data_IF_428429608969
#
_entry.id   IF_428429608969
#
_cell.length_a   1.000
_cell.length_b   1.000
_cell.length_c   1.000
_cell.angle_alpha   90.00
_cell.angle_beta   90.00
_cell.angle_gamma   90.00
#
_symmetry.space_group_name_H-M   'P 1'
#
loop_
_entity.id
_entity.type
_entity.pdbx_description
1 polymer ?
#
# COMPACT_ATOMS: atom_id res chain seq x y z
N UNK A 1 -16.15 13.69 4.88
CA UNK A 1 -15.42 15.17 4.63
C UNK A 1 -16.27 15.83 2.93
N UNK A 2 -15.68 14.89 1.94
CA UNK A 2 -16.55 15.68 0.36
C UNK A 2 -18.12 15.16 1.06
N UNK A 3 -18.71 14.55 1.14
CA UNK A 3 -20.45 14.92 1.26
C UNK A 3 -20.76 16.26 1.97
N UNK A 4 -19.78 16.69 3.13
CA UNK A 4 -19.93 17.85 3.68
C UNK A 4 -19.72 19.30 2.99
N UNK A 5 -18.70 18.68 2.19
CA UNK A 5 -17.57 19.84 1.26
C UNK A 5 -18.93 20.26 0.05
N UNK A 6 -19.35 19.37 -0.12
CA UNK A 6 -19.86 19.43 -1.92
C UNK A 6 -21.43 19.58 -1.89
N UNK A 7 -21.75 19.22 -0.41
CA UNK A 7 -23.38 18.86 -0.33
C UNK A 7 -24.19 17.44 -1.03
N UNK A 8 -23.39 17.12 -1.79
CA UNK A 8 -23.89 15.76 -2.53
C UNK A 8 -23.35 14.32 -1.57
N UNK A 9 -23.92 13.32 -1.65
CA UNK A 9 -23.48 11.81 -1.37
C UNK A 9 -22.76 11.26 -2.03
N UNK A 10 -21.58 11.30 -1.70
CA UNK A 10 -19.71 10.86 -2.18
C UNK A 10 -19.80 9.88 -1.66
N UNK A 11 -19.19 8.82 -2.71
CA UNK A 11 -18.76 7.34 -2.34
C UNK A 11 -17.15 7.48 -2.90
N UNK A 12 -16.68 6.96 -1.75
CA UNK A 12 -14.99 6.92 -2.30
C UNK A 12 -14.51 5.42 -2.64
N UNK A 13 -14.09 5.55 -3.85
CA UNK A 13 -13.74 4.02 -4.20
C UNK A 13 -11.55 3.86 -4.14
N UNK A 14 -11.49 3.59 -3.24
CA UNK A 14 -10.00 2.84 -2.64
C UNK A 14 -9.36 2.42 -4.22
N UNK A 15 -8.16 1.97 -4.66
CA UNK A 15 -7.81 1.10 -5.21
C UNK A 15 -7.47 -0.10 -4.67
N UNK A 16 -7.20 0.01 -2.89
CA UNK A 16 -7.45 -1.61 -2.20
C UNK A 16 -8.10 -1.13 -0.64
N UNK A 17 -7.39 -1.69 0.07
CA UNK A 17 -7.63 -1.73 1.61
C UNK A 17 -6.32 -1.97 2.05
N UNK A 18 -5.91 -1.38 2.92
CA UNK A 18 -4.32 -1.68 3.33
C UNK A 18 -5.01 -2.10 5.14
N UNK A 19 -3.98 -3.27 5.36
CA UNK A 19 -4.13 -3.96 6.82
C UNK A 19 -3.90 -2.75 8.20
N UNK A 20 -4.19 -3.07 9.18
CA UNK A 20 -4.08 -2.42 10.72
C UNK A 20 -2.91 -2.05 10.59
N UNK A 21 -2.50 -0.68 10.66
CA UNK A 21 -1.15 -0.17 10.72
C UNK A 21 -0.37 -0.24 9.58
N UNK A 22 -0.90 0.00 8.23
CA UNK A 22 0.10 -0.13 6.95
C UNK A 22 -0.17 0.99 6.58
N UNK A 23 1.05 2.42 5.77
CA UNK A 23 0.67 3.21 5.60
C UNK A 23 0.77 3.33 3.89
N UNK A 24 0.65 4.53 3.61
CA UNK A 24 0.45 4.32 2.20
C UNK A 24 1.16 6.05 1.91
N UNK A 25 1.60 5.87 0.93
CA UNK A 25 2.74 6.73 0.57
C UNK A 25 1.36 7.46 -0.87
N UNK A 26 1.55 6.23 -1.54
CA UNK A 26 0.33 7.12 -2.88
C UNK A 26 -0.66 5.71 -2.59
N UNK A 27 -1.77 6.36 -1.95
CA UNK A 27 -3.08 5.72 -2.66
C UNK A 27 -3.62 6.09 -3.39
N UNK A 28 -4.16 5.26 -4.46
CA UNK A 28 -5.73 6.19 -5.59
C UNK A 28 -6.65 5.84 -5.17
N UNK A 29 -7.41 7.05 -5.45
CA UNK A 29 -9.11 6.65 -4.73
C UNK A 29 -9.53 7.47 -6.25
N UNK A 30 -11.01 7.30 -6.21
CA UNK A 30 -11.90 8.13 -7.14
C UNK A 30 -13.25 8.19 -6.37
N UNK A 31 -13.71 9.03 -6.74
CA UNK A 31 -15.35 9.35 -6.50
C UNK A 31 -16.14 10.16 -7.73
N UNK A 32 -17.32 10.22 -7.84
CA UNK A 32 -18.36 11.03 -8.75
C UNK A 32 -19.02 11.98 -7.70
N UNK A 33 -19.16 13.00 -8.84
CA UNK A 33 -19.83 14.45 -8.41
C UNK A 33 -21.01 14.56 -9.38
N UNK A 34 -22.19 15.07 -9.02
CA UNK A 34 -23.45 14.54 -10.03
C UNK A 34 -23.04 16.28 -10.44
N UNK A 35 -22.16 17.19 -9.47
CA UNK A 35 -21.96 18.68 -10.08
C UNK A 35 -20.51 18.83 -10.19
N UNK A 36 -20.17 19.61 -11.04
CA UNK A 36 -18.82 20.11 -11.48
C UNK A 36 -17.79 20.47 -10.28
N UNK A 37 -17.39 20.48 -9.40
CA UNK A 37 -16.34 21.58 -8.62
C UNK A 37 -14.98 21.81 -9.28
N UNK A 38 -13.92 23.06 -8.70
CA UNK A 38 -13.04 23.41 -8.91
C UNK A 38 -12.13 22.35 -8.14
N UNK A 39 -11.32 21.52 -8.51
CA UNK A 39 -10.23 20.37 -8.14
C UNK A 39 -9.51 21.24 -7.34
N UNK A 40 -8.43 22.47 -7.43
CA UNK A 40 -7.71 22.89 -6.34
C UNK A 40 -8.98 23.61 -5.04
N UNK A 41 -9.81 23.61 -5.21
CA UNK A 41 -11.08 24.36 -3.77
C UNK A 41 -10.77 22.79 -3.26
N UNK A 42 -11.45 21.76 -3.87
CA UNK A 42 -11.57 20.32 -3.72
C UNK A 42 -10.62 20.20 -2.99
N UNK A 43 -9.01 19.87 -3.07
CA UNK A 43 -7.78 19.29 -2.87
C UNK A 43 -7.73 20.74 -1.61
N UNK A 44 -7.47 21.52 -1.87
CA UNK A 44 -7.09 22.51 -0.38
C UNK A 44 -8.42 22.11 0.93
N UNK A 45 -9.57 22.08 0.36
CA UNK A 45 -10.52 21.70 1.31
C UNK A 45 -10.53 20.40 1.79
N UNK A 46 -10.06 19.77 1.34
CA UNK A 46 -9.74 18.28 1.68
C UNK A 46 -8.57 18.21 2.69
N UNK A 47 -7.28 19.18 2.41
CA UNK A 47 -6.01 18.89 3.48
C UNK A 47 -6.60 19.47 4.81
N UNK A 48 -7.60 20.95 3.97
CA UNK A 48 -7.87 21.65 5.66
C UNK A 48 -8.75 20.84 6.45
N UNK A 49 -9.72 19.28 5.95
CA UNK A 49 -10.75 18.83 7.15
C UNK A 49 -10.71 17.40 6.85
N UNK A 50 -9.37 17.08 6.11
CA UNK A 50 -9.34 15.63 6.61
C UNK A 50 -8.35 15.46 7.83
N UNK A 51 -8.41 14.58 8.61
CA UNK A 51 -7.43 14.54 9.90
C UNK A 51 -5.79 14.37 9.73
N UNK A 52 -5.62 14.15 10.18
CA UNK A 52 -3.80 14.35 10.58
C UNK A 52 -2.81 13.69 9.81
N UNK A 53 -3.81 12.24 10.00
CA UNK A 53 -2.86 11.54 9.22
C UNK A 53 -3.04 11.29 7.87
N UNK A 54 -4.12 12.03 7.40
CA UNK A 54 -4.58 11.76 5.78
C UNK A 54 -4.17 13.20 5.09
N UNK A 55 -3.19 13.05 3.87
CA UNK A 55 -3.27 14.12 3.01
C UNK A 55 -3.43 13.44 1.69
N UNK A 56 -4.15 14.53 0.93
CA UNK A 56 -4.68 14.29 -0.43
C UNK A 56 -3.21 15.27 -1.19
N UNK A 57 -2.49 14.21 -2.02
CA UNK A 57 -1.38 15.21 -2.52
C UNK A 57 -1.58 15.48 -3.57
N UNK A 58 -2.44 15.19 -4.79
CA UNK A 58 -2.75 15.55 -6.06
C UNK A 58 -4.63 14.96 -5.90
N UNK A 59 -5.49 16.05 -7.16
CA UNK A 59 -6.76 15.86 -7.50
C UNK A 59 -6.83 16.16 -8.95
N UNK A 60 -7.41 15.41 -9.71
CA UNK A 60 -7.64 15.66 -11.42
C UNK A 60 -8.81 14.77 -11.40
N UNK A 61 -9.55 15.85 -12.30
CA UNK A 61 -10.60 14.84 -13.08
C UNK A 61 -9.88 14.24 -14.48
N UNK A 62 -10.91 12.82 -13.81
CA UNK A 62 -11.00 11.56 -15.11
C UNK A 62 -12.05 11.20 -16.13
N UNK A 63 -11.74 10.32 -17.23
CA UNK A 63 -12.89 9.80 -17.25
C UNK A 63 -13.66 9.55 -16.78
N UNK A 64 -14.94 9.33 -16.82
CA UNK A 64 -16.33 9.17 -16.50
C UNK A 64 -16.60 7.50 -15.35
N UNK A 65 -15.15 6.57 -16.31
CA UNK A 65 -15.42 5.37 -16.11
C UNK A 65 -13.86 4.76 -15.55
N UNK A 66 -13.11 5.49 -15.31
CA UNK A 66 -12.46 5.25 -14.54
C UNK A 66 -12.47 4.77 -13.00
N UNK A 67 -11.88 3.64 -12.67
CA UNK A 67 -12.04 2.69 -11.70
C UNK A 67 -10.68 2.39 -10.81
N UNK A 68 -10.40 3.35 -9.43
CA UNK A 68 -9.17 2.98 -9.21
C UNK A 68 -8.91 1.74 -8.56
N UNK A 69 -9.64 0.55 -8.39
CA UNK A 69 -9.19 -0.42 -8.07
C UNK A 69 -9.30 -1.31 -9.48
N UNK A 70 -10.11 -1.59 -10.46
CA UNK A 70 -10.49 -2.27 -11.56
C UNK A 70 -9.09 -1.81 -12.39
N UNK A 71 -8.69 -0.80 -12.24
CA UNK A 71 -7.84 -0.39 -13.44
C UNK A 71 -6.36 -0.15 -12.99
N UNK A 72 -6.34 -0.48 -11.60
CA UNK A 72 -4.59 -0.76 -10.97
C UNK A 72 -4.04 -2.07 -12.40
N UNK A 73 -3.26 -1.43 -12.30
CA UNK A 73 -2.01 -1.96 -13.32
C UNK A 73 -1.30 -3.08 -11.86
N UNK A 74 -0.84 -2.25 -10.99
CA UNK A 74 0.24 -3.01 -10.31
C UNK A 74 0.02 -2.14 -8.79
N UNK A 75 0.55 -2.85 -7.88
CA UNK A 75 0.73 -2.18 -6.09
C UNK A 75 2.29 -2.79 -6.00
N UNK A 76 2.41 -1.89 -5.33
CA UNK A 76 4.44 -1.96 -4.48
C UNK A 76 3.87 -1.87 -2.95
N UNK A 77 4.44 -2.70 -2.21
CA UNK A 77 4.70 -2.74 -0.83
C UNK A 77 6.13 -2.38 -0.06
N UNK A 78 5.98 -1.63 0.46
CA UNK A 78 7.72 -1.59 0.90
C UNK A 78 7.58 -2.09 2.63
N UNK A 79 8.15 -2.79 2.89
CA UNK A 79 8.51 -3.77 4.06
C UNK A 79 9.69 -2.84 4.95
N UNK A 80 9.49 -2.37 5.62
CA UNK A 80 11.14 -1.89 6.78
C UNK A 80 11.62 -2.88 7.92
N UNK A 81 12.87 -2.87 8.06
CA UNK A 81 13.20 -3.90 8.82
C UNK A 81 14.12 -2.38 9.56
N UNK A 82 14.23 -2.32 10.65
CA UNK A 82 15.09 -1.66 11.41
C UNK A 82 16.36 -3.09 12.14
N UNK A 83 17.58 -3.13 11.91
CA UNK A 83 18.41 -3.95 11.97
C UNK A 83 19.50 -3.40 13.37
N UNK A 84 19.32 -2.03 13.59
CA UNK A 84 20.44 -1.09 14.30
C UNK A 84 20.31 -1.99 16.08
N UNK A 85 21.29 -1.48 16.57
CA UNK A 85 21.66 -1.77 18.05
C UNK A 85 20.84 -1.08 18.76
N UNK A 86 20.10 -0.09 18.29
CA UNK A 86 19.03 0.69 19.04
C UNK A 86 17.76 1.56 18.38
N UNK A 87 17.11 1.16 19.17
CA UNK A 87 15.44 1.26 18.49
C UNK A 87 15.10 2.53 17.82
N UNK A 88 15.09 2.48 16.58
CA UNK A 88 14.75 3.81 15.93
C UNK A 88 13.22 4.40 16.65
N UNK A 89 13.21 5.36 17.41
CA UNK A 89 12.21 5.46 18.25
C UNK A 89 10.74 6.71 17.31
N UNK A 90 11.44 7.58 16.43
CA UNK A 90 10.96 8.17 15.48
C UNK A 90 10.13 7.48 14.54
N UNK A 91 10.58 6.39 14.50
CA UNK A 91 10.35 5.44 12.62
C UNK A 91 9.70 4.23 13.30
N UNK A 92 9.64 4.08 15.07
CA UNK A 92 8.75 2.83 15.49
C UNK A 92 7.32 2.70 14.65
N UNK A 93 6.36 3.05 14.02
CA UNK A 93 5.22 3.10 13.68
C UNK A 93 5.46 2.46 12.42
N UNK A 94 6.42 2.60 11.33
CA UNK A 94 6.83 2.68 10.24
C UNK A 94 7.69 1.05 9.93
N UNK A 95 8.33 0.95 10.95
CA UNK A 95 9.46 -0.05 11.13
C UNK A 95 9.47 -1.65 11.87
N UNK A 96 9.54 -2.67 11.09
CA UNK A 96 9.79 -3.68 12.61
C UNK A 96 11.13 -3.52 12.69
N UNK A 97 11.07 -3.43 14.16
CA UNK A 97 12.96 -3.29 14.45
C UNK A 97 12.89 -5.14 15.35
N UNK A 98 14.43 -5.51 14.36
CA UNK A 98 14.49 -6.82 14.04
C UNK A 98 16.13 -6.75 14.50
N UNK A 99 16.52 -6.92 15.46
CA UNK A 99 17.92 -6.84 16.00
C UNK A 99 18.97 -7.73 15.54
N UNK A 100 18.47 -8.72 15.18
CA UNK A 100 19.37 -9.72 14.75
C UNK A 100 20.19 -9.77 13.38
N UNK A 101 21.10 -9.77 13.16
CA UNK A 101 21.84 -9.92 12.36
C UNK A 101 20.96 -10.66 10.85
N UNK A 102 20.50 -10.08 9.81
CA UNK A 102 19.94 -10.86 8.48
C UNK A 102 21.16 -11.14 7.61
N UNK A 103 20.99 -12.27 6.94
CA UNK A 103 21.67 -12.48 5.75
C UNK A 103 21.15 -12.40 4.50
N UNK A 104 21.47 -11.16 3.92
CA UNK A 104 20.68 -9.94 3.06
C UNK A 104 20.79 -11.02 1.57
N UNK A 105 21.87 -11.91 1.03
CA UNK A 105 21.81 -12.86 0.31
C UNK A 105 21.02 -13.53 0.31
N UNK A 106 20.87 -14.30 1.48
CA UNK A 106 19.77 -15.48 1.12
C UNK A 106 18.78 -14.75 1.50
N UNK A 107 18.28 -13.66 1.70
CA UNK A 107 16.94 -12.69 1.43
C UNK A 107 16.62 -12.17 -0.22
N UNK A 108 17.62 -12.05 -0.85
CA UNK A 108 17.85 -12.42 -2.38
C UNK A 108 17.73 -13.39 -3.10
N UNK A 109 17.77 -14.18 -2.70
CA UNK A 109 18.25 -15.22 -3.29
C UNK A 109 16.82 -16.15 -2.96
N UNK A 110 16.15 -15.69 -1.80
CA UNK A 110 14.22 -16.38 -1.26
C UNK A 110 13.85 -15.67 -2.22
N UNK A 111 13.93 -14.40 -2.55
CA UNK A 111 12.89 -13.37 -3.39
C UNK A 111 13.09 -13.97 -4.61
N UNK A 112 14.33 -14.22 -5.29
CA UNK A 112 13.72 -14.66 -6.76
C UNK A 112 13.16 -15.88 -6.57
N UNK A 113 12.97 -17.16 -5.94
CA UNK A 113 11.84 -18.11 -5.99
C UNK A 113 10.20 -17.68 -5.69
N UNK A 114 10.21 -16.56 -5.46
CA UNK A 114 8.62 -15.83 -5.23
C UNK A 114 8.39 -15.30 -6.48
N UNK A 115 8.93 -14.70 -7.70
CA UNK A 115 8.87 -14.48 -8.68
C UNK A 115 8.06 -14.95 -9.90
N UNK A 116 7.13 -14.12 -10.32
CA UNK A 116 5.88 -14.52 -11.12
C UNK A 116 4.68 -15.18 -10.53
N UNK A 117 4.14 -16.24 -11.45
CA UNK A 117 2.85 -16.13 -11.31
C UNK A 117 2.80 -18.00 -10.36
N UNK A 118 2.20 -17.78 -9.18
CA UNK A 118 2.28 -18.36 -8.11
C UNK A 118 0.79 -18.52 -6.91
N UNK A 119 0.69 -19.66 -6.86
CA UNK A 119 -0.35 -20.21 -5.72
C UNK A 119 -0.16 -19.59 -4.18
N UNK A 120 -0.11 -18.51 -4.30
CA UNK A 120 0.29 -18.45 -2.85
C UNK A 120 -0.93 -18.20 -1.55
N UNK A 121 -1.81 -19.18 -1.13
CA UNK A 121 -2.41 -19.48 -0.51
C UNK A 121 -1.94 -19.71 0.99
N UNK A 122 -0.39 -20.39 0.97
CA UNK A 122 0.18 -20.43 2.50
C UNK A 122 0.70 -19.43 2.72
N UNK A 123 0.67 -18.12 2.41
CA UNK A 123 1.07 -16.63 2.58
C UNK A 123 -0.43 -15.80 2.57
N UNK A 124 -1.84 -16.33 3.03
CA UNK A 124 -2.82 -15.51 3.42
C UNK A 124 -3.24 -15.85 4.71
N UNK A 125 -3.16 -14.07 4.92
CA UNK A 125 -4.04 -14.56 6.79
C UNK A 125 -5.36 -14.91 6.51
N UNK A 126 -6.25 -14.94 5.40
CA UNK A 126 -7.30 -15.08 5.55
C UNK A 126 -7.27 -16.99 5.08
N UNK A 127 -7.10 -17.72 6.01
CA UNK A 127 -7.32 -19.69 5.82
C UNK A 127 -9.06 -19.83 4.99
N UNK A 128 -9.67 -19.16 5.11
CA UNK A 128 -11.39 -19.04 4.76
C UNK A 128 -11.54 -18.78 3.52
N UNK A 129 -10.39 -17.72 2.61
CA UNK A 129 -10.58 -16.90 1.20
C UNK A 129 -11.18 -17.98 0.24
N UNK A 130 -12.30 -17.77 -0.52
CA UNK A 130 -13.00 -18.30 -1.20
C UNK A 130 -12.64 -17.54 -2.51
N UNK A 131 -11.86 -16.92 -2.90
CA UNK A 131 -11.54 -16.26 -4.14
C UNK A 131 -9.97 -16.69 -4.54
N UNK A 132 -9.79 -16.48 -5.53
CA UNK A 132 -8.00 -17.25 -5.91
C UNK A 132 -6.84 -16.61 -5.55
N UNK A 133 -5.98 -17.58 -4.80
CA UNK A 133 -5.05 -17.33 -3.87
C UNK A 133 -4.02 -16.85 -5.32
N UNK A 134 -4.02 -17.40 -6.19
CA UNK A 134 -3.02 -16.82 -7.42
C UNK A 134 -2.83 -15.34 -7.22
N UNK A 135 -1.23 -14.93 -7.93
CA UNK A 135 -0.77 -13.58 -7.66
C UNK A 135 -0.13 -13.66 -8.01
N UNK A 136 0.95 -12.74 -9.11
CA UNK A 136 1.93 -12.53 -10.44
C UNK A 136 3.09 -11.31 -9.22
N UNK A 137 4.08 -11.91 -8.58
CA UNK A 137 5.31 -10.97 -8.18
C UNK A 137 6.13 -10.49 -9.31
N UNK A 138 5.91 -9.16 -9.72
CA UNK A 138 6.26 -8.88 -10.77
C UNK A 138 8.10 -8.32 -10.50
N UNK A 139 7.84 -8.01 -9.09
CA UNK A 139 9.46 -7.28 -8.55
C UNK A 139 9.52 -7.49 -7.24
N UNK A 140 10.42 -7.84 -6.43
CA UNK A 140 10.87 -8.05 -5.46
C UNK A 140 12.73 -7.64 -5.11
N UNK A 141 12.66 -6.43 -4.55
CA UNK A 141 13.57 -5.59 -4.14
C UNK A 141 14.53 -5.90 -3.18
N UNK A 142 15.51 -6.50 -2.59
CA UNK A 142 15.94 -5.62 -1.30
C UNK A 142 16.90 -5.07 -1.64
N UNK A 143 17.20 -3.67 -0.36
CA UNK A 143 17.93 -2.77 -0.47
C UNK A 143 18.32 -3.06 1.43
N UNK A 144 19.85 -3.14 1.22
CA UNK A 144 20.48 -2.55 2.37
C UNK A 144 20.91 -0.79 2.22
N UNK A 145 20.67 -1.03 3.81
CA UNK A 145 21.03 0.19 4.42
C UNK A 145 22.15 -0.03 5.83
N UNK A 146 22.77 1.25 6.55
CA UNK A 146 23.34 1.20 7.49
C UNK A 146 22.68 0.38 8.54
N UNK A 147 21.42 0.49 8.79
CA UNK A 147 21.11 0.20 10.17
C UNK A 147 18.98 -0.13 9.45
N UNK A 148 18.95 -0.31 8.07
CA UNK A 148 17.80 -0.84 7.45
C UNK A 148 17.95 -1.62 6.33
N UNK A 149 17.05 -2.45 6.56
CA UNK A 149 16.57 -3.56 5.32
C UNK A 149 15.13 -2.98 5.05
N UNK A 150 14.91 -2.47 3.71
CA UNK A 150 13.80 -2.38 2.71
C UNK A 150 13.41 -3.55 1.53
N UNK A 151 12.34 -4.17 1.73
CA UNK A 151 11.57 -5.01 0.73
C UNK A 151 10.44 -4.93 0.21
N UNK A 152 10.97 -4.54 -1.14
CA UNK A 152 9.83 -3.95 -1.89
C UNK A 152 9.03 -4.90 -3.35
N UNK A 153 8.13 -5.06 -2.63
CA UNK A 153 7.23 -6.14 -3.61
C UNK A 153 6.33 -5.49 -4.57
N UNK A 154 6.40 -5.61 -5.65
CA UNK A 154 5.23 -5.14 -6.81
C UNK A 154 4.66 -6.41 -7.56
N UNK A 155 3.44 -6.43 -7.46
CA UNK A 155 2.30 -7.38 -8.14
C UNK A 155 1.63 -6.90 -8.65
N UNK A 156 0.62 -8.10 -9.43
CA UNK A 156 -0.97 -7.33 -9.73
C UNK A 156 -1.66 -7.23 -8.39
N UNK A 157 -1.58 -7.89 -7.46
CA UNK A 157 -2.50 -7.96 -6.29
C UNK A 157 -1.89 -8.70 -5.19
N UNK A 158 -2.38 -8.55 -3.60
CA UNK A 158 -1.52 -8.77 -2.93
C UNK A 158 -3.12 -9.54 -2.06
N UNK A 159 -2.65 -10.90 -0.93
CA UNK A 159 -3.55 -11.07 0.02
C UNK A 159 -3.67 -10.52 0.91
N UNK A 160 -4.61 -10.85 2.08
CA UNK A 160 -4.70 -10.37 3.20
C UNK A 160 -3.19 -10.93 4.19
N UNK A 161 -2.43 -9.90 4.53
CA UNK A 161 -1.25 -9.85 5.78
C UNK A 161 -0.35 -10.42 4.12
N UNK A 162 -0.12 -10.58 3.25
CA UNK A 162 0.82 -11.60 2.26
C UNK A 162 2.42 -11.13 2.17
N UNK A 163 2.62 -9.39 2.18
CA UNK A 163 3.86 -8.83 2.37
C UNK A 163 4.29 -9.15 4.07
N UNK A 164 3.22 -9.17 5.04
CA UNK A 164 4.21 -9.24 6.08
C UNK A 164 4.73 -10.64 5.91
N UNK A 165 3.97 -11.83 5.64
CA UNK A 165 4.10 -13.56 6.01
C UNK A 165 5.50 -14.06 4.88
N UNK A 166 5.90 -13.12 3.89
CA UNK A 166 6.91 -13.23 3.01
C UNK A 166 7.96 -12.60 3.72
N UNK A 167 8.06 -11.75 4.80
CA UNK A 167 8.92 -10.79 4.90
C UNK A 167 9.08 -11.86 6.45
#
# INVERSE_FOLDING_TARGET
VLTRMTGQQVDVIGSGRTDAGVHAIGQVANFHLKQPRNTGELLDGLNRYLPEDIAVSSLTEVDGRFHSRYQAVCKTYRYRIHTGAVPDVFARRYVYDYRIPLDVERMREAAGLLLGEHDFKSFCGNTRMKKSTVRTLYEIRVEEHESEIDLFFTGNGFLQNMVRILT
#
